data_IF_752031431208
#
_entry.id   IF_752031431208
#
_cell.length_a   1.000
_cell.length_b   1.000
_cell.length_c   1.000
_cell.angle_alpha   90.00
_cell.angle_beta   90.00
_cell.angle_gamma   90.00
#
_symmetry.space_group_name_H-M   'P 1'
#
loop_
_entity.id
_entity.type
_entity.pdbx_description
1 polymer ?
#
# COMPACT_ATOMS: atom_id res chain seq x y z
N UNK A 1 1.50 -8.22 -2.43
CA UNK A 1 1.51 -8.40 -0.72
C UNK A 1 0.54 -7.32 -0.26
N UNK A 2 0.17 -5.88 -0.27
CA UNK A 2 -0.62 -5.52 0.91
C UNK A 2 -1.57 -5.99 0.56
N UNK A 3 -2.50 -5.70 -1.14
CA UNK A 3 -3.80 -6.15 -1.10
C UNK A 3 -3.82 -6.98 -1.07
N UNK A 4 -3.14 -8.41 -0.66
CA UNK A 4 -3.29 -9.64 -0.44
C UNK A 4 -3.41 -9.97 1.27
N UNK A 5 -3.01 -9.04 2.27
CA UNK A 5 -3.38 -8.90 3.64
C UNK A 5 -4.40 -7.65 3.28
N UNK A 6 -5.20 -7.12 2.94
CA UNK A 6 -5.91 -6.28 3.01
C UNK A 6 -7.34 -7.73 2.10
N UNK A 7 -7.45 -7.82 1.65
CA UNK A 7 -8.38 -8.77 0.77
C UNK A 7 -8.53 -9.98 1.93
N UNK A 8 -7.16 -10.46 2.73
CA UNK A 8 -7.39 -11.57 3.75
C UNK A 8 -7.52 -11.23 5.18
N UNK A 9 -6.34 -11.20 5.97
CA UNK A 9 -6.70 -10.88 7.04
C UNK A 9 -7.20 -9.69 7.75
N UNK A 10 -7.12 -8.29 7.41
CA UNK A 10 -7.91 -7.15 7.52
C UNK A 10 -9.16 -7.75 7.16
N UNK A 11 -9.72 -7.94 6.26
CA UNK A 11 -11.32 -8.45 5.77
C UNK A 11 -11.57 -9.45 6.82
N UNK A 12 -11.04 -10.55 7.12
CA UNK A 12 -11.59 -11.47 7.81
C UNK A 12 -11.61 -10.60 9.37
N UNK A 13 -10.66 -10.05 9.70
CA UNK A 13 -10.68 -9.38 11.45
C UNK A 13 -12.11 -8.29 10.73
N UNK A 14 -12.23 -7.89 10.26
CA UNK A 14 -13.41 -7.04 10.54
C UNK A 14 -15.09 -7.19 9.44
N UNK A 15 -14.78 -8.83 9.67
CA UNK A 15 -16.30 -9.28 8.74
C UNK A 15 -16.62 -8.41 8.06
N UNK A 16 -15.66 -8.33 6.95
CA UNK A 16 -16.26 -7.83 5.64
C UNK A 16 -15.77 -8.74 4.68
N UNK A 17 -16.38 -8.94 3.45
CA UNK A 17 -16.26 -9.38 2.34
C UNK A 17 -15.33 -9.25 1.46
N UNK A 18 -14.32 -10.07 1.44
CA UNK A 18 -13.20 -9.56 0.25
C UNK A 18 -13.38 -9.02 -0.73
N UNK A 19 -14.98 -9.57 -1.16
CA UNK A 19 -15.33 -8.94 -2.65
C UNK A 19 -15.87 -7.53 -2.60
N UNK A 20 -16.01 -7.07 -1.66
CA UNK A 20 -16.62 -5.59 -1.20
C UNK A 20 -15.31 -4.55 -0.87
N UNK A 21 -13.98 -5.22 -0.64
CA UNK A 21 -12.97 -4.53 -0.80
C UNK A 21 -12.39 -4.08 -2.33
N UNK A 22 -12.15 -3.05 -2.68
CA UNK A 22 -11.57 -2.57 -4.13
C UNK A 22 -10.15 -1.75 -3.70
N UNK A 23 -9.17 -2.47 -4.18
CA UNK A 23 -7.59 -1.94 -3.85
C UNK A 23 -7.60 -0.98 -5.07
N UNK A 24 -7.11 -0.48 -4.49
CA UNK A 24 -6.29 0.65 -6.01
C UNK A 24 -4.84 1.06 -5.76
N UNK A 25 -3.86 0.83 -6.56
CA UNK A 25 -2.72 0.35 -6.86
C UNK A 25 -1.95 1.89 -7.28
N UNK A 26 -1.58 3.38 -6.44
CA UNK A 26 -1.10 4.56 -7.18
C UNK A 26 0.80 4.47 -7.02
N UNK A 27 1.34 4.67 -8.29
CA UNK A 27 2.21 4.23 -8.37
C UNK A 27 3.19 5.06 -9.67
N UNK A 28 4.21 5.28 -9.87
CA UNK A 28 4.55 6.24 -10.65
C UNK A 28 5.24 5.53 -11.97
N UNK A 29 4.61 4.27 -12.10
CA UNK A 29 5.37 3.13 -13.18
C UNK A 29 4.35 2.46 -13.79
N UNK A 30 4.79 2.56 -14.91
CA UNK A 30 3.64 1.54 -16.07
C UNK A 30 4.06 -0.04 -15.59
N UNK A 31 4.76 -0.31 -15.07
CA UNK A 31 5.09 -1.77 -15.46
C UNK A 31 4.32 -2.19 -14.02
N UNK A 32 3.55 -1.56 -12.81
CA UNK A 32 2.78 -1.90 -11.91
C UNK A 32 1.09 -2.58 -12.64
N UNK A 33 0.96 -2.09 -13.86
CA UNK A 33 -0.40 -2.38 -14.96
C UNK A 33 0.05 -3.74 -15.40
N UNK A 34 1.11 -4.56 -15.54
CA UNK A 34 1.22 -5.45 -16.27
C UNK A 34 1.51 -6.32 -14.98
N UNK A 35 2.01 -6.20 -14.22
CA UNK A 35 1.50 -6.81 -12.65
C UNK A 35 0.68 -7.28 -11.84
N UNK A 36 -0.24 -6.50 -12.58
CA UNK A 36 -1.90 -6.93 -12.34
C UNK A 36 -2.36 -7.89 -12.70
N UNK A 37 -2.44 -8.13 -14.35
CA UNK A 37 -2.21 -8.81 -15.16
C UNK A 37 -1.87 -10.65 -15.06
N UNK A 38 -0.73 -10.39 -13.98
CA UNK A 38 -0.24 -12.03 -13.58
C UNK A 38 -1.28 -12.63 -12.77
N UNK A 39 -1.09 -14.19 -12.81
CA UNK A 39 -2.21 -14.92 -12.77
C UNK A 39 -2.43 -14.79 -11.58
N UNK A 40 -0.89 -15.15 -10.97
CA UNK A 40 -0.39 -15.09 -9.41
C UNK A 40 -0.86 -13.84 -8.53
N UNK A 41 -1.36 -12.88 -9.16
CA UNK A 41 -1.38 -11.24 -8.58
C UNK A 41 -2.70 -11.35 -8.51
N UNK A 42 -3.64 -11.73 -9.80
CA UNK A 42 -4.68 -10.91 -10.43
C UNK A 42 -5.93 -10.58 -9.31
N UNK A 43 -6.02 -10.93 -8.49
CA UNK A 43 -6.91 -10.94 -7.12
C UNK A 43 -6.50 -9.80 -6.09
N UNK A 44 -5.47 -9.45 -5.81
CA UNK A 44 -4.82 -9.04 -4.80
C UNK A 44 -5.27 -7.23 -5.05
N UNK A 45 -4.74 -7.00 -6.07
CA UNK A 45 -5.09 -5.39 -6.49
C UNK A 45 -6.39 -5.49 -7.73
N UNK A 46 -7.36 -4.68 -7.44
CA UNK A 46 -7.95 -4.12 -8.76
C UNK A 46 -7.90 -3.03 -10.08
N UNK A 47 -7.23 -2.07 -9.25
CA UNK A 47 -6.74 -1.29 -10.31
C UNK A 47 -5.35 -0.64 -9.94
N UNK A 48 -4.56 -0.20 -10.93
CA UNK A 48 -3.39 0.27 -10.90
C UNK A 48 -3.21 1.80 -11.27
N UNK A 49 -3.25 2.94 -10.94
CA UNK A 49 -3.20 4.27 -11.64
C UNK A 49 -1.86 4.64 -11.63
N UNK A 50 -1.28 5.08 -12.29
CA UNK A 50 0.04 6.21 -12.44
C UNK A 50 -0.26 7.59 -11.67
N UNK A 51 0.51 8.11 -11.22
CA UNK A 51 0.76 9.27 -10.74
C UNK A 51 0.08 10.52 -11.89
N UNK A 52 0.31 10.25 -12.79
CA UNK A 52 -0.77 11.27 -13.55
C UNK A 52 -1.50 10.86 -13.84
N UNK A 53 -2.02 9.81 -13.41
CA UNK A 53 -3.55 9.12 -14.12
C UNK A 53 -4.34 9.89 -12.68
N UNK A 54 -3.71 9.78 -11.74
CA UNK A 54 -4.42 10.41 -10.53
C UNK A 54 -4.83 11.70 -10.56
N UNK A 55 -3.75 12.24 -11.47
CA UNK A 55 -3.95 14.00 -11.01
C UNK A 55 -5.03 14.11 -11.92
N UNK A 56 -4.92 13.91 -13.33
CA UNK A 56 -6.12 14.34 -14.53
C UNK A 56 -7.54 13.81 -13.44
N UNK A 57 -7.46 12.49 -12.92
CA UNK A 57 -8.59 12.34 -11.90
C UNK A 57 -8.95 12.96 -11.03
N UNK A 58 -8.59 13.94 -10.49
CA UNK A 58 -8.69 14.85 -9.05
C UNK A 58 -8.87 16.22 -10.49
N UNK A 59 -8.17 16.29 -10.97
CA UNK A 59 -8.47 17.40 -11.67
C UNK A 59 -9.95 17.27 -12.48
N UNK A 60 -10.24 15.97 -13.11
CA UNK A 60 -11.44 16.14 -13.84
C UNK A 60 -12.37 16.38 -12.45
N UNK A 61 -12.45 15.67 -11.53
CA UNK A 61 -13.39 15.61 -10.91
C UNK A 61 -13.39 17.04 -10.07
N UNK A 62 -12.23 18.52 -10.03
CA UNK A 62 -12.49 18.98 -9.80
C UNK A 62 -12.32 19.47 -8.43
N UNK A 63 -11.28 18.54 -7.82
CA UNK A 63 -10.76 18.85 -6.67
C UNK A 63 -9.84 19.78 -6.82
N UNK A 64 -9.62 20.91 -5.70
CA UNK A 64 -8.45 21.71 -5.24
C UNK A 64 -7.71 21.40 -4.60
N UNK A 65 -6.36 20.59 -4.59
CA UNK A 65 -5.45 19.98 -4.05
C UNK A 65 -4.77 21.21 -3.08
N UNK A 66 -4.83 22.10 -3.66
CA UNK A 66 -3.87 23.70 -2.98
C UNK A 66 -4.58 23.73 -1.77
N UNK A 67 -5.78 23.64 -1.73
CA UNK A 67 -6.60 24.24 -0.86
C UNK A 67 -7.47 23.36 0.04
N UNK A 68 -7.01 22.17 -0.10
CA UNK A 68 -7.50 20.38 0.82
C UNK A 68 -6.86 21.17 1.87
N UNK A 69 -7.64 20.72 3.49
CA UNK A 69 -7.03 20.91 4.74
C UNK A 69 -6.26 19.26 4.92
N UNK A 70 -5.38 19.31 5.25
CA UNK A 70 -4.44 18.11 5.58
C UNK A 70 -5.39 17.42 6.63
N UNK A 71 -4.94 15.59 6.45
CA UNK A 71 -5.89 15.08 7.16
C UNK A 71 -5.14 14.10 7.42
N UNK A 72 -5.13 12.99 7.94
CA UNK A 72 -4.26 12.08 8.80
C UNK A 72 -4.94 10.43 7.96
N UNK A 73 -4.15 9.82 7.77
CA UNK A 73 -4.83 8.72 6.79
C UNK A 73 -5.22 7.37 7.46
N UNK A 74 -6.24 6.68 7.14
CA UNK A 74 -6.64 6.30 8.19
C UNK A 74 -5.65 4.91 8.96
N UNK A 75 -5.75 4.14 9.91
CA UNK A 75 -5.38 3.40 10.28
C UNK A 75 -5.82 2.22 9.70
N UNK A 76 -5.93 1.51 9.36
CA UNK A 76 -6.05 0.38 8.84
C UNK A 76 -5.84 -1.07 9.26
N UNK A 77 -4.29 -0.91 8.97
CA UNK A 77 -3.22 -2.07 10.12
C UNK A 77 -2.72 -1.71 11.51
N UNK A 78 -2.63 -0.40 11.93
CA UNK A 78 -2.14 0.06 13.08
C UNK A 78 -1.09 0.77 12.83
N UNK A 79 -0.49 1.03 14.00
CA UNK A 79 0.67 2.23 13.51
C UNK A 79 2.19 1.73 12.76
N UNK A 80 2.34 1.79 11.80
CA UNK A 80 3.35 1.95 11.12
C UNK A 80 4.55 1.22 12.27
N UNK A 81 5.53 0.77 12.18
CA UNK A 81 7.11 0.30 13.00
C UNK A 81 8.09 1.37 12.11
N UNK A 82 9.31 1.24 12.86
CA UNK A 82 10.49 2.09 12.65
C UNK A 82 11.06 1.45 11.07
N UNK A 83 10.55 0.14 10.76
CA UNK A 83 11.30 -0.20 9.66
C UNK A 83 10.67 0.36 8.46
N UNK A 84 9.26 0.36 8.12
CA UNK A 84 8.66 0.99 7.22
C UNK A 84 10.03 2.44 6.45
N UNK A 85 10.18 3.65 7.69
CA UNK A 85 10.98 4.46 7.06
C UNK A 85 12.21 4.41 6.75
N UNK A 86 12.90 2.81 6.86
CA UNK A 86 13.92 2.65 6.19
C UNK A 86 13.96 1.98 4.76
N UNK A 87 12.54 1.46 4.25
CA UNK A 87 12.29 1.23 2.90
C UNK A 87 12.79 1.54 2.07
N UNK A 88 12.77 3.27 2.21
CA UNK A 88 12.83 4.23 1.04
C UNK A 88 14.44 4.25 0.72
N UNK A 89 15.12 3.75 1.82
CA UNK A 89 16.88 3.34 1.43
C UNK A 89 17.07 2.30 1.13
N UNK A 90 18.42 2.88 0.15
CA UNK A 90 19.17 1.76 -0.58
C UNK A 90 19.54 0.20 0.23
N UNK A 91 19.02 -0.68 0.10
CA UNK A 91 19.35 -2.14 0.59
C UNK A 91 18.18 -2.00 1.90
N UNK A 92 17.59 -0.78 1.92
CA UNK A 92 16.43 -0.45 3.17
C UNK A 92 15.27 -1.54 3.79
N UNK A 93 14.73 -2.42 2.50
CA UNK A 93 14.51 -3.88 3.13
C UNK A 93 15.21 -5.10 4.00
N UNK A 94 16.54 -5.07 3.02
CA UNK A 94 17.20 -6.46 3.75
C UNK A 94 18.07 -5.69 5.67
N UNK A 95 17.66 -4.53 5.37
CA UNK A 95 18.31 -4.07 6.55
C UNK A 95 17.17 -3.88 7.53
N UNK A 96 15.94 -3.15 7.11
CA UNK A 96 14.89 -3.79 8.25
C UNK A 96 14.85 -4.99 8.45
N UNK A 97 15.12 -6.09 7.54
CA UNK A 97 14.52 -7.83 8.20
C UNK A 97 15.95 -7.87 9.15
N UNK A 98 17.55 -7.25 8.94
CA UNK A 98 18.08 -7.77 9.77
C UNK A 98 18.25 -6.83 10.75
N UNK A 99 17.80 -5.69 11.18
CA UNK A 99 17.97 -4.92 12.29
C UNK A 99 16.34 -5.71 13.33
N UNK A 100 15.57 -6.14 12.55
CA UNK A 100 14.29 -7.34 13.23
C UNK A 100 14.86 -8.38 13.86
N UNK A 101 15.27 -9.03 12.97
CA UNK A 101 15.93 -10.57 13.56
C UNK A 101 17.23 -10.18 14.76
N UNK A 102 17.53 -9.16 14.60
CA UNK A 102 18.70 -8.84 15.70
C UNK A 102 18.19 -8.83 17.15
N UNK A 103 16.65 -7.40 17.00
CA UNK A 103 15.89 -7.38 18.28
C UNK A 103 15.24 -8.74 18.59
N UNK A 104 15.16 -9.65 17.42
CA UNK A 104 13.94 -10.71 17.99
C UNK A 104 14.88 -11.71 18.78
N UNK A 105 16.11 -11.91 18.59
CA UNK A 105 17.17 -12.76 19.00
C UNK A 105 18.19 -12.60 20.00
N UNK A 106 18.23 -10.96 20.48
CA UNK A 106 19.15 -10.39 21.26
C UNK A 106 18.10 -10.31 22.50
N UNK A 107 16.68 -9.64 22.19
CA UNK A 107 15.98 -8.60 23.23
C UNK A 107 16.36 -7.57 23.02
N UNK A 108 17.14 -6.52 22.53
CA UNK A 108 17.68 -5.66 22.36
C UNK A 108 17.11 -4.58 21.13
#
# INVERSE_FOLDING_TARGET
MFGAIAKSYYAERNNIDPEDIVVVSVMPCTAKKFELDRDEMSEDVDYSLTTRELARMVKEAGIDILNLEPEDYDELLGVSSGAADIFASTGGVMEAALRTAYELITGE
#
